data_IF_368554104267
#
_entry.id   IF_368554104267
#
_cell.length_a   1.000
_cell.length_b   1.000
_cell.length_c   1.000
_cell.angle_alpha   90.00
_cell.angle_beta   90.00
_cell.angle_gamma   90.00
#
_symmetry.space_group_name_H-M   'P 1'
#
loop_
_entity.id
_entity.type
_entity.pdbx_description
1 polymer ?
#
# COMPACT_ATOMS: atom_id res chain seq x y z
N UNK A 1 25.01 3.19 14.90
CA UNK A 1 24.05 2.99 13.99
C UNK A 1 23.38 4.19 13.41
N UNK A 2 24.10 4.72 11.89
CA UNK A 2 23.37 5.63 11.18
C UNK A 2 22.38 4.65 10.25
N UNK A 3 21.19 5.14 10.01
CA UNK A 3 20.42 5.02 8.87
C UNK A 3 20.17 5.43 7.92
N UNK A 4 20.05 5.08 6.93
CA UNK A 4 20.14 5.57 5.59
C UNK A 4 18.52 4.98 5.10
N UNK A 5 18.41 5.94 4.20
CA UNK A 5 16.95 5.75 3.63
C UNK A 5 17.05 6.43 2.21
N UNK A 6 16.95 5.68 0.84
CA UNK A 6 16.66 6.13 -0.33
C UNK A 6 15.42 6.01 -0.55
N UNK A 7 15.01 6.72 -1.05
CA UNK A 7 13.23 6.97 -1.95
C UNK A 7 12.55 7.60 -0.41
N UNK A 8 12.87 9.10 -0.54
CA UNK A 8 12.32 9.75 0.68
C UNK A 8 10.68 10.05 0.26
N UNK A 9 10.25 9.07 -0.39
CA UNK A 9 8.22 8.99 -0.59
C UNK A 9 7.63 8.96 0.30
N UNK A 10 6.28 8.59 0.26
CA UNK A 10 5.31 8.76 1.40
C UNK A 10 5.57 7.66 2.75
N UNK A 11 6.08 6.75 1.94
CA UNK A 11 5.99 5.42 2.97
C UNK A 11 7.50 5.90 3.59
N UNK A 12 8.76 6.03 2.65
CA UNK A 12 10.16 6.57 2.85
C UNK A 12 9.80 7.32 4.17
N UNK A 13 9.61 8.50 3.81
CA UNK A 13 9.80 9.38 4.74
C UNK A 13 9.24 9.48 5.96
N UNK A 14 8.04 8.43 6.24
CA UNK A 14 7.07 8.38 7.28
C UNK A 14 8.59 7.06 8.65
N UNK A 15 8.59 6.06 7.70
CA UNK A 15 9.70 5.32 8.64
C UNK A 15 10.87 6.19 8.65
N UNK A 16 11.46 6.97 7.79
CA UNK A 16 13.03 7.62 8.32
C UNK A 16 12.65 8.78 9.55
N UNK A 17 11.56 9.26 10.05
CA UNK A 17 11.44 9.68 10.54
C UNK A 17 10.58 9.38 12.24
N UNK A 18 10.70 8.06 12.00
CA UNK A 18 9.98 7.44 12.95
C UNK A 18 11.32 6.58 13.62
N UNK A 19 12.32 6.37 12.61
CA UNK A 19 13.95 5.93 13.13
C UNK A 19 14.57 7.21 13.58
N UNK A 20 14.40 8.39 13.25
CA UNK A 20 14.97 9.44 14.27
C UNK A 20 14.44 9.84 15.56
N UNK A 21 13.24 9.67 15.75
CA UNK A 21 11.96 9.85 16.64
C UNK A 21 13.11 8.12 17.81
N UNK A 22 12.92 7.40 17.37
CA UNK A 22 13.23 6.04 17.93
C UNK A 22 15.23 6.49 18.64
N UNK A 23 15.66 7.38 18.22
CA UNK A 23 17.10 7.73 18.93
C UNK A 23 18.09 7.74 17.37
N UNK A 24 17.97 7.29 16.58
CA UNK A 24 18.84 6.90 15.50
C UNK A 24 19.13 8.22 14.55
N UNK A 25 20.49 8.23 14.17
CA UNK A 25 20.61 9.72 13.48
C UNK A 25 20.30 8.91 11.52
N UNK A 26 19.39 9.62 11.09
CA UNK A 26 18.94 9.34 9.88
C UNK A 26 19.48 10.20 8.44
N UNK A 27 19.74 9.53 7.66
CA UNK A 27 19.94 10.23 6.19
C UNK A 27 19.39 9.90 5.17
N UNK A 28 18.15 10.76 4.60
CA UNK A 28 17.45 9.94 3.73
C UNK A 28 17.97 10.56 1.95
N UNK A 29 17.75 10.30 1.35
CA UNK A 29 17.73 10.74 -0.42
C UNK A 29 16.88 10.41 -1.45
N UNK A 30 16.52 11.47 -2.42
CA UNK A 30 15.13 11.48 -2.84
C UNK A 30 15.52 12.41 -4.23
N UNK A 31 15.40 12.22 -5.20
CA UNK A 31 15.56 12.54 -6.65
C UNK A 31 14.86 14.05 -6.68
N UNK A 32 14.27 14.50 -5.77
CA UNK A 32 13.66 15.69 -5.96
C UNK A 32 14.42 16.70 -5.50
N UNK A 33 15.13 17.39 -6.09
CA UNK A 33 15.64 18.63 -5.47
C UNK A 33 15.16 19.63 -4.46
N UNK A 34 14.10 20.35 -4.90
CA UNK A 34 13.36 20.95 -4.56
C UNK A 34 12.54 20.50 -3.06
N UNK A 35 12.04 19.27 -3.37
CA UNK A 35 11.63 18.31 -1.94
C UNK A 35 12.63 18.12 -0.89
N UNK A 36 13.96 17.88 -1.04
CA UNK A 36 15.30 17.36 -0.52
C UNK A 36 15.21 18.64 0.33
N UNK A 37 15.14 20.14 -0.40
CA UNK A 37 15.87 21.36 0.28
C UNK A 37 14.72 21.66 1.50
N UNK A 38 13.21 21.57 0.67
CA UNK A 38 12.08 21.40 1.81
C UNK A 38 12.08 20.72 3.08
N UNK A 39 12.09 19.23 2.87
CA UNK A 39 13.05 18.45 3.72
C UNK A 39 13.69 19.54 5.26
N UNK A 40 15.29 19.41 4.24
CA UNK A 40 16.44 20.01 5.60
C UNK A 40 15.32 21.17 5.60
N UNK A 41 14.83 22.18 5.17
CA UNK A 41 14.46 23.33 5.60
C UNK A 41 12.95 23.17 6.97
N UNK A 42 12.59 22.18 6.86
CA UNK A 42 11.13 21.51 7.91
C UNK A 42 9.89 21.88 7.60
N UNK A 43 9.69 22.34 5.73
CA UNK A 43 8.84 22.85 5.45
C UNK A 43 7.85 22.11 4.43
N UNK A 44 7.69 20.97 4.56
CA UNK A 44 6.97 20.24 3.30
C UNK A 44 5.65 20.33 4.00
N UNK A 45 4.25 20.37 2.93
CA UNK A 45 3.01 19.69 3.45
C UNK A 45 2.62 18.31 3.14
N UNK A 46 1.78 17.92 3.79
CA UNK A 46 1.47 16.43 3.48
C UNK A 46 0.34 15.87 4.31
N UNK A 47 -0.64 15.12 3.32
CA UNK A 47 -1.62 14.57 3.60
C UNK A 47 -1.43 13.38 5.01
N UNK A 48 -0.43 12.64 4.98
CA UNK A 48 0.21 11.76 6.19
C UNK A 48 -0.16 12.47 7.30
N UNK A 49 -0.93 11.87 8.73
CA UNK A 49 -0.66 12.20 9.76
C UNK A 49 0.37 12.66 10.17
N UNK A 50 0.53 13.43 11.40
CA UNK A 50 1.81 13.63 12.07
C UNK A 50 3.56 13.79 11.18
N UNK A 51 3.50 13.67 10.54
CA UNK A 51 4.89 13.78 9.46
C UNK A 51 5.24 15.31 9.55
N UNK A 52 4.36 16.01 9.45
CA UNK A 52 5.00 17.30 9.53
C UNK A 52 5.53 17.82 10.91
N UNK A 53 4.88 17.19 11.89
CA UNK A 53 5.43 17.72 13.45
C UNK A 53 6.38 16.75 13.61
N UNK A 54 6.58 15.91 13.03
CA UNK A 54 7.53 14.44 13.56
C UNK A 54 8.90 15.57 12.69
N UNK A 55 8.95 15.98 11.62
CA UNK A 55 9.76 16.48 10.73
C UNK A 55 10.33 17.61 11.79
N UNK A 56 9.26 18.65 11.88
CA UNK A 56 10.03 20.12 12.98
C UNK A 56 10.72 19.87 14.06
N UNK A 57 10.24 18.85 14.57
CA UNK A 57 10.81 18.55 15.74
C UNK A 57 12.28 17.42 15.73
N UNK A 58 12.15 16.86 14.55
CA UNK A 58 13.42 16.44 14.15
C UNK A 58 14.60 16.57 14.71
N UNK A 59 15.64 16.26 15.30
CA UNK A 59 17.60 16.95 15.27
C UNK A 59 18.42 15.90 14.59
N UNK A 60 18.28 14.77 14.27
CA UNK A 60 19.29 14.07 13.77
C UNK A 60 18.77 13.44 12.39
N UNK A 61 17.59 14.46 11.71
CA UNK A 61 17.72 14.43 10.25
C UNK A 61 18.28 15.48 8.97
N UNK A 62 18.46 14.62 8.31
CA UNK A 62 19.47 15.23 7.09
C UNK A 62 18.74 14.47 5.86
N UNK A 63 17.93 14.80 4.44
CA UNK A 63 17.88 15.03 3.46
C UNK A 63 19.25 15.26 2.07
N UNK A 64 19.67 14.63 1.49
CA UNK A 64 20.05 14.58 0.57
C UNK A 64 19.70 14.35 -0.95
N UNK A 65 20.33 14.76 -1.93
CA UNK A 65 19.74 14.25 -3.51
C UNK A 65 20.92 13.26 -4.54
N UNK A 66 21.41 12.66 -3.27
CA UNK A 66 22.86 11.99 -4.14
C UNK A 66 22.63 10.65 -2.69
N UNK A 67 22.64 9.63 -3.45
CA UNK A 67 22.47 8.30 -2.95
C UNK A 67 23.26 7.68 -2.30
N UNK A 68 24.73 8.03 -3.26
CA UNK A 68 26.38 7.44 -2.84
C UNK A 68 26.56 8.24 -1.55
N UNK A 69 26.10 9.08 -1.05
CA UNK A 69 25.89 10.02 0.13
C UNK A 69 25.44 8.83 1.45
N UNK A 70 24.50 8.91 0.77
CA UNK A 70 24.00 7.49 1.85
C UNK A 70 24.27 6.04 2.14
N UNK A 71 24.85 5.62 1.05
CA UNK A 71 25.82 4.18 1.06
C UNK A 71 26.98 4.56 1.84
N UNK A 72 28.07 5.79 1.67
CA UNK A 72 28.68 6.02 2.19
C UNK A 72 28.86 6.35 4.08
N UNK A 73 28.04 7.05 4.27
CA UNK A 73 27.64 7.47 5.47
C UNK A 73 27.37 5.91 6.52
N UNK A 74 25.92 5.21 6.11
CA UNK A 74 25.10 4.30 6.62
C UNK A 74 25.51 3.03 7.05
N UNK A 75 25.20 2.50 7.34
CA UNK A 75 25.53 0.90 7.84
C UNK A 75 24.43 0.56 7.14
N UNK A 76 23.18 0.73 7.74
CA UNK A 76 22.22 0.24 7.87
C UNK A 76 21.08 0.62 6.33
N UNK A 77 20.72 0.34 4.85
CA UNK A 77 20.29 1.34 4.51
C UNK A 77 18.96 0.44 3.36
N UNK A 78 17.91 1.36 3.95
CA UNK A 78 16.41 0.97 3.11
C UNK A 78 16.16 1.47 2.06
N UNK A 79 15.79 0.78 0.87
CA UNK A 79 15.17 1.23 -0.48
C UNK A 79 13.89 1.10 -0.29
N UNK A 80 13.15 2.44 -0.47
CA UNK A 80 11.77 2.50 -0.65
C UNK A 80 11.55 3.53 -1.87
N UNK A 81 11.81 2.26 -3.14
CA UNK A 81 11.68 3.54 -4.42
C UNK A 81 10.44 2.85 -5.04
N UNK A 82 10.04 3.45 -6.34
CA UNK A 82 8.55 2.77 -6.59
C UNK A 82 9.36 1.26 -7.36
N UNK A 83 7.74 0.46 -7.18
CA UNK A 83 8.10 -0.68 -8.38
C UNK A 83 6.65 -0.49 -8.72
N UNK A 84 6.47 0.07 -10.22
CA UNK A 84 5.45 0.19 -10.55
C UNK A 84 5.24 -1.55 -11.38
N UNK A 85 3.95 -1.49 -11.93
CA UNK A 85 3.63 -2.75 -12.66
C UNK A 85 4.22 -2.85 -14.32
N UNK A 86 4.08 -3.73 -14.33
CA UNK A 86 4.74 -4.45 -15.81
C UNK A 86 3.34 -4.80 -16.63
N UNK A 87 3.13 -5.08 -17.75
CA UNK A 87 2.11 -5.16 -18.56
C UNK A 87 1.75 -6.56 -18.38
N UNK A 88 2.65 -7.46 -17.52
CA UNK A 88 2.53 -8.94 -17.61
C UNK A 88 2.06 -9.04 -16.09
N UNK A 89 2.14 -8.12 -15.47
CA UNK A 89 1.44 -8.17 -13.80
C UNK A 89 2.70 -7.86 -12.93
N UNK A 90 3.94 -8.29 -13.36
CA UNK A 90 5.21 -8.19 -12.61
C UNK A 90 5.56 -6.70 -11.82
N UNK A 91 5.97 -6.77 -11.22
CA UNK A 91 6.67 -5.49 -10.74
C UNK A 91 7.90 -5.11 -11.70
N UNK A 92 8.04 -3.74 -12.27
CA UNK A 92 8.95 -3.84 -12.71
C UNK A 92 10.32 -2.85 -11.44
N UNK A 93 11.34 -3.21 -11.36
CA UNK A 93 12.10 -3.29 -10.03
C UNK A 93 13.29 -2.33 -10.43
N UNK A 94 13.50 -1.72 -11.65
CA UNK A 94 14.30 -1.20 -12.63
C UNK A 94 14.81 0.04 -12.10
N UNK A 95 14.05 0.71 -10.61
CA UNK A 95 14.32 1.82 -9.73
C UNK A 95 15.49 1.03 -8.68
N UNK A 96 15.46 -0.35 -8.60
CA UNK A 96 15.33 -0.89 -7.35
C UNK A 96 17.10 -1.67 -7.57
N UNK A 97 17.03 -1.74 -8.95
CA UNK A 97 18.43 -2.02 -9.85
C UNK A 97 19.57 -1.04 -10.26
N UNK A 98 18.84 0.59 -10.25
CA UNK A 98 19.65 1.50 -10.51
C UNK A 98 20.20 2.08 -8.98
N UNK A 99 19.24 1.33 -7.57
CA UNK A 99 20.47 1.66 -6.14
C UNK A 99 21.25 0.85 -6.44
N UNK A 100 20.77 -0.88 -6.38
CA UNK A 100 21.89 -2.02 -6.19
C UNK A 100 22.98 -1.66 -6.89
N UNK A 101 22.88 -0.84 -8.40
CA UNK A 101 24.12 -0.47 -9.11
C UNK A 101 25.45 -0.09 -8.35
N UNK A 102 24.35 1.43 -7.72
CA UNK A 102 25.47 2.27 -6.57
C UNK A 102 26.12 1.27 -5.42
N UNK A 103 25.78 0.16 -5.08
CA UNK A 103 26.96 -0.54 -4.43
C UNK A 103 27.87 -1.47 -4.80
N UNK A 104 27.96 -0.75 -6.04
CA UNK A 104 29.33 -1.65 -6.41
C UNK A 104 31.22 -1.53 -5.96
N UNK A 105 31.20 -0.48 -5.92
CA UNK A 105 32.68 -0.49 -5.06
C UNK A 105 32.38 0.21 -3.63
N UNK A 106 31.70 -0.63 -3.07
CA UNK A 106 31.55 -0.47 -1.46
C UNK A 106 32.70 -1.43 -0.94
N UNK A 107 33.44 -0.77 -0.13
CA UNK A 107 35.13 -1.22 0.25
C UNK A 107 34.27 -2.12 1.99
N UNK A 108 33.32 -0.99 3.02
CA UNK A 108 32.96 -1.59 4.06
C UNK A 108 31.73 -2.52 3.84
N UNK A 109 31.67 -3.38 5.24
CA UNK A 109 30.18 -4.22 5.44
C UNK A 109 28.77 -3.45 5.06
N UNK A 110 27.97 -3.64 4.52
CA UNK A 110 26.83 -2.62 4.34
C UNK A 110 25.38 -3.93 4.61
N UNK A 111 24.65 -3.61 4.76
CA UNK A 111 22.87 -3.78 4.81
C UNK A 111 22.53 -2.91 4.04
N UNK A 112 21.55 -3.57 2.67
CA UNK A 112 20.82 -3.25 1.82
C UNK A 112 19.54 -3.80 2.25
N UNK A 113 18.42 -2.91 2.93
CA UNK A 113 17.29 -3.73 2.77
C UNK A 113 16.00 -2.86 1.98
N UNK A 114 15.73 -3.78 1.61
CA UNK A 114 14.73 -3.63 0.36
C UNK A 114 13.20 -4.05 0.95
N UNK A 115 12.81 -2.49 0.89
CA UNK A 115 11.66 -1.99 1.51
C UNK A 115 10.45 -2.20 0.62
N UNK A 116 10.81 -2.20 -0.63
CA UNK A 116 9.80 -1.82 -1.36
C UNK A 116 8.71 -3.42 -1.74
N UNK A 117 7.78 -3.37 -2.23
CA UNK A 117 7.45 -4.88 -3.21
C UNK A 117 8.12 -5.24 -4.49
N UNK A 118 8.69 -6.60 -4.60
CA UNK A 118 9.31 -6.74 -5.24
C UNK A 118 9.10 -8.44 -6.10
N UNK A 119 8.94 -8.93 -6.87
CA UNK A 119 9.13 -9.99 -7.47
C UNK A 119 9.53 -11.22 -6.40
N UNK A 120 9.13 -12.33 -6.45
CA UNK A 120 9.25 -13.28 -5.67
C UNK A 120 10.64 -14.01 -6.75
N UNK A 121 11.70 -13.59 -5.40
CA UNK A 121 13.22 -13.84 -6.29
C UNK A 121 14.22 -12.92 -6.69
N UNK A 122 13.38 -11.74 -6.63
CA UNK A 122 14.31 -10.35 -7.23
C UNK A 122 15.43 -10.37 -6.15
N UNK A 123 15.18 -10.26 -4.79
CA UNK A 123 16.57 -10.16 -3.65
C UNK A 123 17.46 -11.18 -3.55
N UNK A 124 17.35 -12.26 -4.53
CA UNK A 124 18.22 -13.20 -4.43
C UNK A 124 18.99 -12.69 -5.62
N UNK A 125 18.70 -12.58 -6.44
CA UNK A 125 19.35 -11.56 -8.12
C UNK A 125 19.85 -10.64 -7.91
N UNK A 126 19.29 -9.47 -7.00
CA UNK A 126 20.26 -8.29 -6.40
C UNK A 126 21.30 -8.92 -5.51
N UNK A 127 21.44 -9.73 -4.63
CA UNK A 127 22.53 -10.33 -3.97
C UNK A 127 23.24 -10.80 -4.98
N UNK A 128 23.20 -11.46 -5.83
CA UNK A 128 24.06 -11.97 -6.68
C UNK A 128 25.31 -11.09 -7.33
N UNK A 129 24.45 -9.61 -8.14
CA UNK A 129 25.13 -9.04 -8.33
C UNK A 129 25.93 -7.94 -7.36
N UNK A 130 26.30 -7.60 -6.05
CA UNK A 130 26.88 -6.97 -5.03
C UNK A 130 28.41 -7.99 -4.97
N UNK A 131 28.79 -7.19 -4.07
CA UNK A 131 29.83 -7.47 -3.66
C UNK A 131 29.77 -8.54 -2.09
N UNK A 132 30.35 -9.10 -1.45
CA UNK A 132 30.17 -10.01 -0.59
C UNK A 132 29.73 -9.20 0.70
N UNK A 133 30.92 -8.36 0.61
CA UNK A 133 30.06 -7.65 2.51
C UNK A 133 29.13 -6.73 1.81
N UNK A 134 28.30 -6.65 1.15
CA UNK A 134 26.97 -5.73 1.14
C UNK A 134 25.94 -7.23 1.37
N UNK A 135 25.32 -6.65 2.41
CA UNK A 135 23.94 -8.07 2.68
C UNK A 135 22.99 -8.19 2.37
N UNK A 136 22.00 -9.06 1.65
CA UNK A 136 20.79 -7.88 1.43
C UNK A 136 19.79 -8.36 2.40
N UNK A 137 18.58 -7.93 2.75
CA UNK A 137 17.46 -8.10 3.25
C UNK A 137 16.38 -7.87 2.64
N UNK A 138 14.65 -8.62 2.83
CA UNK A 138 13.67 -7.85 2.75
C UNK A 138 12.88 -7.84 3.74
N UNK A 139 12.48 -6.11 3.73
CA UNK A 139 11.50 -5.95 5.02
C UNK A 139 10.84 -5.02 4.32
N UNK A 140 9.62 -5.61 3.75
CA UNK A 140 8.48 -4.10 3.52
C UNK A 140 7.50 -4.53 4.48
N UNK A 141 6.63 -2.85 4.23
CA UNK A 141 5.75 -2.81 5.10
C UNK A 141 4.22 -3.05 5.12
N UNK A 142 3.22 -3.36 5.92
CA UNK A 142 1.70 -3.28 5.39
C UNK A 142 1.15 -2.12 6.09
N UNK A 143 1.33 -1.28 5.39
CA UNK A 143 0.44 0.07 5.74
C UNK A 143 -0.28 0.50 4.56
N UNK A 144 -1.42 1.46 5.11
CA UNK A 144 -2.22 2.14 4.30
C UNK A 144 -1.84 3.55 3.96
N UNK A 145 -2.18 4.10 2.86
CA UNK A 145 -2.04 5.97 2.61
C UNK A 145 -2.91 6.38 3.71
N UNK A 146 -2.73 7.54 4.40
CA UNK A 146 -3.16 8.21 5.19
C UNK A 146 -3.37 7.79 6.57
N UNK A 147 -2.61 6.85 7.03
CA UNK A 147 -2.26 6.01 8.25
C UNK A 147 -1.18 5.14 8.24
N UNK A 148 0.30 5.80 7.60
CA UNK A 148 1.51 5.23 7.48
C UNK A 148 1.71 5.02 8.80
N UNK A 149 1.90 6.43 9.34
CA UNK A 149 2.84 6.56 10.87
C UNK A 149 2.01 5.77 11.42
N UNK A 150 0.93 6.01 12.00
CA UNK A 150 -0.11 5.02 13.07
C UNK A 150 0.05 3.50 12.73
N UNK A 151 0.28 2.73 11.29
CA UNK A 151 0.28 1.65 11.13
C UNK A 151 1.68 1.11 11.54
N UNK A 152 2.87 1.53 11.08
CA UNK A 152 4.17 1.24 11.15
C UNK A 152 4.25 1.09 13.02
N UNK A 153 3.79 2.27 13.76
CA UNK A 153 3.58 1.96 15.37
C UNK A 153 2.57 0.96 16.00
N UNK A 154 1.63 0.51 14.97
CA UNK A 154 0.82 -0.39 15.30
C UNK A 154 0.96 -1.49 14.47
N UNK A 155 1.91 -2.24 13.54
CA UNK A 155 2.29 -3.40 12.87
C UNK A 155 1.54 -4.73 13.98
N UNK A 156 0.85 -5.29 12.35
CA UNK A 156 0.35 -6.90 13.41
C UNK A 156 1.77 -7.46 13.27
N UNK A 157 2.85 -7.82 12.52
CA UNK A 157 4.01 -8.33 11.91
C UNK A 157 5.22 -7.12 11.89
N UNK A 158 5.78 -7.75 11.81
CA UNK A 158 7.42 -7.19 11.50
C UNK A 158 7.78 -8.14 10.33
N UNK A 159 7.83 -8.49 8.62
CA UNK A 159 8.15 -9.51 8.02
C UNK A 159 9.41 -9.06 7.56
N UNK A 160 10.61 -9.89 7.76
CA UNK A 160 12.05 -10.20 7.60
C UNK A 160 12.88 -11.20 6.58
N UNK A 161 12.92 -11.05 5.58
CA UNK A 161 13.68 -12.04 4.35
C UNK A 161 15.12 -11.76 5.15
N UNK A 162 15.29 -13.02 5.44
CA UNK A 162 17.37 -13.04 4.93
C UNK A 162 18.02 -14.32 4.75
N UNK A 163 19.12 -14.34 4.51
CA UNK A 163 19.92 -15.50 4.09
C UNK A 163 20.01 -16.23 5.10
N UNK A 164 20.16 -17.62 5.26
CA UNK A 164 20.60 -18.64 6.27
C UNK A 164 21.50 -18.04 7.11
N UNK A 165 22.76 -17.50 6.44
CA UNK A 165 24.04 -17.21 6.67
C UNK A 165 23.63 -16.31 7.77
N UNK A 166 22.64 -15.33 7.87
CA UNK A 166 22.59 -13.97 8.93
C UNK A 166 21.78 -14.32 9.70
N UNK A 167 21.37 -15.70 10.14
CA UNK A 167 20.24 -16.19 11.42
C UNK A 167 20.90 -15.43 12.73
N UNK A 168 21.73 -15.74 12.76
CA UNK A 168 23.07 -15.38 14.03
C UNK A 168 23.08 -13.52 14.06
N UNK A 169 23.14 -13.05 12.97
CA UNK A 169 23.72 -11.64 12.70
C UNK A 169 23.23 -11.01 13.26
N UNK A 170 24.21 -9.48 14.06
CA UNK A 170 24.04 -8.54 15.13
C UNK A 170 22.83 -7.74 14.26
N UNK A 171 22.82 -7.92 12.90
CA UNK A 171 21.78 -6.41 12.31
C UNK A 171 20.83 -7.05 12.12
N UNK A 172 20.29 -8.53 12.09
CA UNK A 172 19.20 -8.72 12.41
C UNK A 172 18.67 -8.72 13.97
N UNK A 173 19.40 -8.47 15.20
CA UNK A 173 18.57 -7.92 16.24
C UNK A 173 18.69 -6.26 16.27
N UNK A 174 19.26 -5.71 15.27
CA UNK A 174 19.08 -4.30 15.31
C UNK A 174 18.09 -3.55 14.68
N UNK A 175 17.59 -4.31 13.44
CA UNK A 175 16.26 -4.19 12.87
C UNK A 175 15.23 -4.39 14.15
N UNK A 176 15.36 -5.66 14.40
CA UNK A 176 13.83 -6.22 15.73
C UNK A 176 14.08 -5.11 16.88
N UNK A 177 15.19 -4.64 17.10
CA UNK A 177 15.18 -3.53 18.33
C UNK A 177 14.70 -2.39 17.74
N UNK A 178 15.30 -1.62 16.28
CA UNK A 178 14.81 -0.48 16.00
C UNK A 178 12.88 -0.78 15.93
N UNK A 179 12.16 -1.75 15.42
CA UNK A 179 10.79 -2.19 15.54
C UNK A 179 10.41 -1.80 16.94
N UNK A 180 11.39 -2.53 17.89
CA UNK A 180 10.71 -2.46 19.35
C UNK A 180 10.73 -1.36 19.58
N UNK A 181 11.33 0.00 19.45
CA UNK A 181 10.96 1.55 19.36
C UNK A 181 10.35 2.19 19.06
N UNK A 182 9.95 1.52 17.54
CA UNK A 182 9.04 2.55 16.72
C UNK A 182 7.86 2.11 17.63
N UNK A 183 7.23 0.95 17.17
CA UNK A 183 6.60 0.04 17.82
C UNK A 183 5.61 0.20 19.16
N UNK A 184 4.21 0.91 19.21
CA UNK A 184 3.68 0.90 20.51
C UNK A 184 2.90 -0.27 20.82
N UNK A 185 2.98 -1.24 20.13
CA UNK A 185 2.74 -2.70 20.61
C UNK A 185 3.47 -3.75 19.71
N UNK A 186 3.43 -5.09 20.74
CA UNK A 186 4.25 -6.25 20.41
C UNK A 186 3.71 -6.98 19.05
N UNK A 187 4.16 -6.21 17.59
CA UNK A 187 4.80 -6.94 16.69
C UNK A 187 4.94 -8.18 16.80
N UNK A 188 4.49 -9.34 15.85
CA UNK A 188 5.29 -10.50 15.37
C UNK A 188 6.02 -10.77 14.40
N UNK A 189 7.52 -10.90 14.91
CA UNK A 189 8.60 -10.77 13.76
C UNK A 189 8.32 -12.14 13.11
N UNK A 190 8.31 -11.74 12.14
CA UNK A 190 8.37 -13.42 11.26
C UNK A 190 9.41 -13.45 10.16
N UNK A 191 10.41 -14.09 10.49
CA UNK A 191 12.19 -14.73 9.77
C UNK A 191 11.55 -15.32 9.14
N UNK A 192 12.09 -15.40 7.75
CA UNK A 192 12.48 -16.23 6.82
C UNK A 192 13.54 -16.08 5.49
N UNK A 193 13.48 -16.90 4.51
CA UNK A 193 14.25 -16.28 3.56
C UNK A 193 13.71 -15.23 2.43
N UNK A 194 14.46 -14.77 2.21
CA UNK A 194 14.14 -13.48 1.41
C UNK A 194 13.09 -13.82 0.25
N UNK A 195 13.00 -14.68 -0.83
CA UNK A 195 12.33 -15.16 -1.51
C UNK A 195 10.64 -15.52 -0.43
N UNK A 196 10.79 -16.20 0.40
CA UNK A 196 9.56 -16.82 0.98
C UNK A 196 8.75 -15.23 1.61
N UNK A 197 9.72 -14.63 1.82
CA UNK A 197 9.05 -13.42 2.56
C UNK A 197 8.31 -12.29 1.51
N UNK A 198 8.74 -11.78 0.27
CA UNK A 198 8.46 -11.59 -0.98
C UNK A 198 7.18 -12.32 -1.46
N UNK A 199 7.22 -13.41 -1.24
CA UNK A 199 6.00 -14.40 -1.56
C UNK A 199 4.65 -13.83 -0.64
N UNK A 200 5.01 -13.86 0.55
CA UNK A 200 4.42 -13.40 2.39
C UNK A 200 3.16 -12.52 1.39
N UNK A 201 4.92 -11.00 1.33
CA UNK A 201 4.63 -9.72 1.21
C UNK A 201 2.97 -9.89 0.33
N UNK A 202 2.69 -10.46 -0.85
CA UNK A 202 2.13 -10.49 -2.05
C UNK A 202 0.65 -10.97 -1.69
N UNK A 203 1.03 -12.19 -1.28
CA UNK A 203 0.06 -13.37 -0.96
C UNK A 203 -1.27 -12.71 0.20
N UNK A 204 -0.96 -11.79 1.51
CA UNK A 204 -1.27 -11.12 2.27
C UNK A 204 -2.19 -10.33 2.02
N UNK A 205 -2.18 -9.40 0.79
CA UNK A 205 -2.55 -8.52 0.30
C UNK A 205 -4.07 -9.50 -0.91
N UNK A 206 -4.04 -10.36 -1.28
CA UNK A 206 -4.07 -11.27 -2.37
C UNK A 206 -5.28 -12.01 -1.38
N UNK A 207 -5.13 -12.45 -0.50
CA UNK A 207 -5.57 -13.20 0.54
C UNK A 207 -7.21 -12.06 1.27
N UNK A 208 -6.59 -11.04 1.83
CA UNK A 208 -7.18 -9.74 1.90
C UNK A 208 -8.29 -9.18 0.81
N UNK A 209 -7.57 -8.94 -0.03
CA UNK A 209 -8.71 -9.45 -1.37
C UNK A 209 -9.96 -10.05 -1.69
N UNK A 210 -9.18 -11.72 -1.19
CA UNK A 210 -9.89 -12.17 -1.60
C UNK A 210 -11.75 -12.60 -0.44
N UNK A 211 -10.98 -11.84 0.66
CA UNK A 211 -11.80 -11.39 1.87
C UNK A 211 -13.03 -10.50 1.10
N UNK A 212 -12.46 -9.53 0.47
CA UNK A 212 -13.43 -8.78 0.17
C UNK A 212 -14.54 -8.46 -0.99
N UNK A 213 -14.04 -9.72 -1.95
CA UNK A 213 -14.55 -10.69 -3.06
C UNK A 213 -15.60 -11.43 -2.69
N UNK A 214 -15.11 -12.33 -1.46
CA UNK A 214 -16.12 -13.25 -0.83
C UNK A 214 -17.16 -12.50 -0.43
N UNK A 215 -16.90 -11.62 0.40
CA UNK A 215 -17.97 -10.42 1.13
C UNK A 215 -18.93 -9.94 0.25
N UNK A 216 -18.56 -9.26 -0.98
CA UNK A 216 -19.39 -8.77 -1.96
C UNK A 216 -20.04 -9.76 -2.73
N UNK A 217 -19.87 -11.14 -3.09
CA UNK A 217 -20.34 -12.14 -3.55
C UNK A 217 -21.66 -12.71 -3.03
N UNK A 218 -21.10 -12.94 -1.50
CA UNK A 218 -22.75 -13.30 -0.22
C UNK A 218 -23.46 -11.80 -0.86
N UNK A 219 -23.30 -10.88 -0.70
CA UNK A 219 -24.10 -9.36 -0.87
C UNK A 219 -24.96 -9.52 -2.42
N UNK A 220 -24.63 -9.84 -3.12
CA UNK A 220 -24.74 -9.71 -4.53
C UNK A 220 -25.67 -10.82 -4.49
N UNK A 221 -25.14 -12.13 -3.90
CA UNK A 221 -26.68 -13.33 -3.60
C UNK A 221 -27.74 -12.79 -2.99
N UNK A 222 -27.39 -12.17 -1.70
CA UNK A 222 -28.65 -11.73 -1.07
C UNK A 222 -29.58 -10.91 -1.79
N UNK A 223 -28.96 -9.69 -2.51
CA UNK A 223 -29.47 -8.61 -2.92
C UNK A 223 -30.73 -9.36 -4.30
N UNK A 224 -29.93 -10.17 -4.99
CA UNK A 224 -30.49 -11.15 -6.16
C UNK A 224 -32.23 -11.75 -4.97
N UNK A 225 -31.60 -12.14 -4.07
CA UNK A 225 -32.68 -13.14 -3.54
C UNK A 225 -33.61 -12.43 -3.03
N UNK A 226 -33.58 -11.14 -2.94
CA UNK A 226 -34.71 -10.09 -1.86
C UNK A 226 -33.57 -9.83 -0.59
N UNK A 227 -33.04 -10.24 0.42
CA UNK A 227 -32.53 -10.33 1.70
C UNK A 227 -31.52 -9.15 1.47
N UNK A 228 -31.63 -7.85 0.72
CA UNK A 228 -30.84 -6.45 0.70
C UNK A 228 -30.70 -6.68 2.30
N UNK A 229 -31.67 -6.19 3.34
CA UNK A 229 -31.98 -5.71 4.45
C UNK A 229 -31.29 -6.38 5.55
N UNK A 230 -30.78 -7.92 5.00
CA UNK A 230 -29.67 -8.90 6.16
C UNK A 230 -28.33 -9.05 6.09
N UNK A 231 -28.08 -8.75 4.89
CA UNK A 231 -26.49 -8.29 4.21
C UNK A 231 -25.40 -8.15 5.35
N UNK A 232 -25.74 -7.44 5.75
CA UNK A 232 -24.46 -7.10 6.75
C UNK A 232 -24.90 -8.05 8.43
N UNK A 233 -25.63 -8.40 8.47
CA UNK A 233 -26.41 -9.30 9.91
C UNK A 233 -25.79 -10.72 9.36
N UNK A 234 -25.58 -11.25 8.35
CA UNK A 234 -25.24 -12.73 7.60
C UNK A 234 -23.51 -12.35 7.59
N UNK A 235 -22.89 -11.48 6.81
CA UNK A 235 -21.28 -11.06 6.95
C UNK A 235 -21.19 -11.06 8.50
N UNK A 236 -21.70 -10.38 9.37
CA UNK A 236 -21.28 -10.29 10.56
C UNK A 236 -21.24 -11.71 11.71
N UNK A 237 -22.29 -12.70 10.82
CA UNK A 237 -22.56 -13.85 11.52
C UNK A 237 -21.12 -14.74 11.22
N UNK A 238 -21.26 -14.65 9.94
CA UNK A 238 -19.90 -15.49 8.95
C UNK A 238 -18.48 -14.82 10.01
N UNK A 239 -18.24 -13.21 9.63
CA UNK A 239 -17.03 -12.67 10.59
C UNK A 239 -16.89 -13.29 12.08
N UNK A 240 -18.00 -13.71 12.76
CA UNK A 240 -17.59 -14.21 14.25
C UNK A 240 -17.33 -15.45 14.51
N UNK A 241 -16.97 -16.22 13.32
CA UNK A 241 -16.29 -17.30 13.61
C UNK A 241 -14.86 -16.77 13.60
N UNK A 242 -14.27 -17.38 14.72
CA UNK A 242 -12.74 -16.81 14.92
C UNK A 242 -12.08 -17.75 13.90
N UNK A 243 -12.26 -18.48 12.98
CA UNK A 243 -11.36 -19.62 11.53
C UNK A 243 -11.31 -17.93 10.55
N UNK A 244 -12.16 -16.89 10.67
CA UNK A 244 -12.78 -16.04 9.54
C UNK A 244 -12.31 -14.55 9.96
N UNK A 245 -13.00 -14.43 10.76
CA UNK A 245 -12.89 -13.32 11.44
C UNK A 245 -13.31 -11.84 11.05
N UNK A 246 -13.67 -10.85 11.25
CA UNK A 246 -14.45 -9.68 10.49
C UNK A 246 -13.83 -8.34 9.83
N UNK A 247 -12.36 -8.64 10.09
CA UNK A 247 -11.72 -7.53 8.98
C UNK A 247 -11.61 -7.93 7.62
N UNK A 248 -12.18 -7.11 6.74
CA UNK A 248 -12.37 -7.23 5.54
C UNK A 248 -13.54 -7.91 5.14
N UNK A 249 -14.94 -8.17 5.87
CA UNK A 249 -15.50 -9.16 5.20
C UNK A 249 -16.80 -8.31 5.59
N UNK A 250 -17.17 -6.89 4.98
CA UNK A 250 -18.31 -6.48 4.39
C UNK A 250 -18.63 -6.26 3.14
N UNK A 251 -19.92 -6.29 3.00
CA UNK A 251 -20.29 -5.93 1.54
C UNK A 251 -19.76 -4.37 0.88
N UNK A 252 -19.63 -3.67 0.37
CA UNK A 252 -19.53 -2.32 -0.29
C UNK A 252 -18.74 -2.38 -1.70
N UNK A 253 -18.29 -0.95 -2.16
CA UNK A 253 -17.32 -1.33 -3.15
C UNK A 253 -16.33 -1.76 -3.54
N UNK A 254 -15.88 -2.47 -4.27
CA UNK A 254 -14.66 -3.66 -4.95
C UNK A 254 -13.25 -3.14 -4.20
N UNK A 255 -12.20 -3.69 -4.14
CA UNK A 255 -11.18 -3.57 -3.41
C UNK A 255 -10.03 -2.18 -4.78
N UNK A 256 -9.44 -1.07 -4.59
CA UNK A 256 -8.98 -0.68 -5.27
C UNK A 256 -7.73 0.16 -4.55
N UNK A 257 -7.15 1.40 -5.39
CA UNK A 257 -5.86 1.82 -4.48
C UNK A 257 -4.41 1.29 -5.29
N UNK A 258 -3.36 1.65 -5.26
CA UNK A 258 -2.28 1.40 -5.62
C UNK A 258 -1.68 -0.30 -5.22
N UNK A 259 -2.09 -0.60 -4.35
CA UNK A 259 -1.35 -2.04 -3.70
C UNK A 259 -2.67 -2.85 -4.32
N UNK A 260 -3.65 -3.35 -3.81
CA UNK A 260 -4.53 -4.41 -4.02
C UNK A 260 -4.49 -4.90 -5.36
N UNK A 261 -5.10 -4.40 -5.94
CA UNK A 261 -4.99 -4.98 -7.17
C UNK A 261 -3.84 -5.27 -8.30
N UNK A 262 -2.80 -4.79 -7.89
CA UNK A 262 -1.34 -4.94 -8.30
C UNK A 262 -0.49 -6.28 -8.04
N UNK A 263 -0.77 -6.58 -6.58
CA UNK A 263 -0.76 -7.71 -5.74
C UNK A 263 -1.51 -8.44 -6.68
N UNK A 264 -2.69 -8.34 -6.47
CA UNK A 264 -3.27 -10.01 -7.19
C UNK A 264 -3.14 -9.82 -8.64
N UNK A 265 -2.48 -9.47 -9.38
CA UNK A 265 -1.40 -9.51 -10.69
C UNK A 265 -0.33 -10.31 -10.45
N UNK A 266 0.08 -9.27 -9.63
CA UNK A 266 1.88 -9.76 -9.43
C UNK A 266 2.03 -11.33 -8.86
N UNK A 267 0.84 -11.57 -8.09
CA UNK A 267 1.08 -13.14 -7.60
C UNK A 267 0.66 -14.27 -8.59
N UNK A 268 -0.57 -13.86 -9.59
CA UNK A 268 -0.78 -14.43 -10.32
C UNK A 268 0.19 -14.67 -11.57
N UNK A 269 0.89 -13.27 -12.10
CA UNK A 269 2.14 -13.71 -12.78
C UNK A 269 2.73 -14.50 -11.88
N UNK A 270 3.88 -14.68 -11.04
CA UNK A 270 4.53 -15.61 -10.52
C UNK A 270 4.02 -16.81 -10.15
N UNK A 271 2.73 -16.73 -10.40
CA UNK A 271 1.96 -18.33 -10.11
C UNK A 271 2.43 -18.99 -11.49
N UNK A 272 1.79 -18.13 -12.53
CA UNK A 272 1.91 -18.96 -13.85
C UNK A 272 3.53 -18.84 -13.89
N UNK A 273 4.20 -18.17 -13.90
CA UNK A 273 5.58 -18.39 -13.77
C UNK A 273 6.58 -19.78 -13.05
N UNK A 274 5.84 -20.10 -12.16
CA UNK A 274 6.00 -20.99 -11.35
C UNK A 274 5.40 -22.85 -11.99
N UNK A 275 3.98 -22.33 -12.87
CA UNK A 275 3.80 -23.75 -13.41
C UNK A 275 2.18 -23.87 -12.63
N UNK A 276 1.94 -23.03 -12.08
CA UNK A 276 0.91 -22.75 -11.11
C UNK A 276 -0.13 -22.12 -12.00
N UNK A 277 -0.89 -23.04 -12.49
CA UNK A 277 -2.44 -22.55 -13.27
C UNK A 277 -3.70 -21.87 -12.60
N UNK A 278 -4.52 -20.96 -12.92
CA UNK A 278 -5.48 -20.84 -11.95
C UNK A 278 -5.59 -19.99 -10.63
N UNK A 279 -4.79 -18.88 -11.08
CA UNK A 279 -4.51 -18.39 -9.51
C UNK A 279 -5.56 -17.49 -9.12
N UNK A 280 -5.83 -17.37 -7.97
CA UNK A 280 -7.34 -17.34 -6.92
C UNK A 280 -7.17 -15.45 -7.40
N UNK A 281 -5.99 -15.37 -6.98
CA UNK A 281 -5.57 -13.73 -7.40
C UNK A 281 -6.47 -13.05 -8.36
N UNK A 282 -5.99 -13.63 -9.66
CA UNK A 282 -6.28 -13.42 -11.40
C UNK A 282 -8.18 -13.19 -11.17
N UNK A 283 -8.49 -14.55 -10.50
CA UNK A 283 -9.97 -14.80 -10.23
C UNK A 283 -10.52 -13.47 -9.35
N UNK A 284 -10.10 -13.37 -8.31
CA UNK A 284 -10.25 -12.35 -7.26
C UNK A 284 -10.46 -10.67 -8.28
N UNK A 285 -9.37 -10.54 -9.01
CA UNK A 285 -9.42 -9.54 -9.65
C UNK A 285 -10.51 -9.25 -10.59
N UNK A 286 -11.23 -10.25 -11.33
CA UNK A 286 -11.87 -10.16 -12.67
C UNK A 286 -12.93 -10.39 -11.66
N UNK A 287 -13.46 -10.87 -10.70
CA UNK A 287 -14.41 -10.75 -9.78
C UNK A 287 -15.18 -9.38 -9.79
N UNK A 288 -13.90 -8.80 -8.93
CA UNK A 288 -13.88 -7.26 -8.57
C UNK A 288 -14.72 -5.91 -9.47
N UNK A 289 -13.85 -6.41 -10.76
CA UNK A 289 -14.45 -5.96 -12.10
C UNK A 289 -15.62 -5.91 -12.04
N UNK A 290 -16.43 -7.29 -12.24
CA UNK A 290 -18.00 -7.47 -12.64
C UNK A 290 -18.95 -6.88 -11.29
N UNK A 291 -18.15 -7.05 -10.13
CA UNK A 291 -18.61 -6.62 -9.04
C UNK A 291 -19.11 -5.08 -9.18
N UNK A 292 -18.38 -4.10 -10.25
CA UNK A 292 -18.52 -2.99 -9.97
C UNK A 292 -19.36 -2.58 -11.01
N UNK A 293 -19.66 -3.44 -12.46
CA UNK A 293 -20.74 -3.33 -12.93
C UNK A 293 -22.18 -3.97 -12.28
N UNK A 294 -21.97 -4.76 -11.17
CA UNK A 294 -23.21 -5.35 -10.39
C UNK A 294 -23.62 -3.90 -9.67
N UNK A 295 -22.91 -3.27 -9.11
CA UNK A 295 -23.14 -2.18 -8.38
C UNK A 295 -23.85 -0.82 -9.08
N UNK A 296 -23.40 -0.91 -10.42
CA UNK A 296 -24.22 0.55 -11.51
C UNK A 296 -25.52 -0.18 -11.46
N UNK A 297 -25.69 -1.26 -12.24
CA UNK A 297 -27.31 -2.01 -12.35
C UNK A 297 -28.28 -2.33 -11.22
N UNK A 298 -27.79 -2.35 -10.22
CA UNK A 298 -28.03 -2.23 -8.76
C UNK A 298 -28.80 -1.05 -8.37
N UNK A 299 -28.02 0.61 -8.22
CA UNK A 299 -28.38 1.41 -8.27
C UNK A 299 -29.06 2.14 -9.20
N UNK A 300 -28.83 1.66 -10.42
CA UNK A 300 -29.73 2.56 -11.70
C UNK A 300 -31.33 1.87 -11.67
N UNK A 301 -31.46 0.43 -10.84
CA UNK A 301 -32.57 -0.22 -11.29
C UNK A 301 -33.24 0.31 -9.74
N UNK A 302 -32.74 0.58 -8.88
CA UNK A 302 -32.81 1.33 -7.61
C UNK A 302 -33.75 2.67 -7.64
N UNK A 303 -33.17 3.43 -8.81
CA UNK A 303 -33.08 4.62 -8.63
C UNK A 303 -34.30 4.93 -9.53
N UNK A 304 -35.85 4.78 -9.48
CA UNK A 304 -36.83 4.52 -9.96
C UNK A 304 -37.50 5.98 -10.35
N UNK A 305 -36.64 7.35 -9.74
CA UNK A 305 -37.25 8.17 -9.91
C UNK A 305 -35.92 9.21 -10.85
N UNK A 306 -35.61 8.83 -11.38
CA UNK A 306 -34.26 9.33 -12.31
C UNK A 306 -33.31 10.96 -11.61
N UNK A 307 -33.02 10.01 -10.08
CA UNK A 307 -32.54 11.20 -9.19
C UNK A 307 -31.02 11.36 -9.61
N UNK A 308 -30.34 12.61 -9.43
CA UNK A 308 -29.06 12.51 -9.53
C UNK A 308 -28.12 11.84 -8.50
N UNK A 309 -27.09 10.99 -8.60
CA UNK A 309 -26.68 10.31 -7.73
C UNK A 309 -25.44 11.42 -6.71
N UNK A 310 -25.25 10.66 -5.40
CA UNK A 310 -24.20 11.33 -4.72
C UNK A 310 -23.61 10.57 -3.66
N UNK A 311 -21.93 10.48 -3.69
CA UNK A 311 -21.30 10.32 -3.39
C UNK A 311 -20.93 10.72 -1.98
N UNK A 312 -20.43 9.91 -0.89
CA UNK A 312 -19.64 10.40 0.41
C UNK A 312 -18.20 10.51 -0.07
N UNK A 313 -17.17 9.75 -0.94
CA UNK A 313 -16.29 10.05 -1.76
C UNK A 313 -15.89 9.93 -3.11
N UNK A 314 -15.14 9.47 -3.84
CA UNK A 314 -14.90 9.13 -5.01
C UNK A 314 -13.28 8.83 -4.95
N UNK A 315 -12.50 8.48 -4.33
CA UNK A 315 -11.31 8.37 -3.73
C UNK A 315 -11.44 6.32 -3.76
N UNK A 316 -10.51 5.61 -3.70
CA UNK A 316 -10.72 4.19 -3.63
C UNK A 316 -10.82 4.03 -2.00
N UNK A 317 -10.44 5.29 -0.69
CA UNK A 317 -10.51 5.01 0.59
C UNK A 317 -10.92 6.60 0.53
N UNK A 318 -11.46 6.88 2.08
CA UNK A 318 -12.14 8.40 2.24
C UNK A 318 -10.98 8.78 3.12
N UNK A 319 -10.92 10.10 2.73
CA UNK A 319 -9.91 11.37 3.44
C UNK A 319 -8.47 10.97 2.68
N UNK A 320 -8.33 10.60 1.63
CA UNK A 320 -6.89 10.78 0.46
C UNK A 320 -7.25 11.13 -0.48
N UNK A 321 -6.03 11.59 -1.04
CA UNK A 321 -5.99 12.30 -3.12
C UNK A 321 -5.94 11.51 -4.11
N UNK A 322 -6.32 9.52 -3.77
CA UNK A 322 -5.61 8.68 -4.81
C UNK A 322 -7.18 8.60 -5.49
N UNK A 323 -7.02 8.41 -6.61
CA UNK A 323 -8.08 7.52 -7.58
C UNK A 323 -7.77 6.31 -8.40
N UNK A 324 -6.39 6.20 -8.07
CA UNK A 324 -5.60 4.99 -8.48
C UNK A 324 -6.69 3.56 -8.40
N UNK A 325 -6.89 3.01 -9.93
CA UNK A 325 -8.51 2.03 -9.76
C UNK A 325 -9.19 2.55 -8.56
N UNK A 326 -9.57 3.32 -8.52
CA UNK A 326 -11.26 3.90 -7.27
C UNK A 326 -12.64 3.27 -8.02
N UNK A 327 -12.76 2.37 -7.25
CA UNK A 327 -14.57 1.75 -7.70
C UNK A 327 -15.47 2.63 -7.21
N UNK A 328 -15.55 3.66 -6.58
CA UNK A 328 -16.33 4.89 -6.22
C UNK A 328 -16.21 5.51 -7.83
N UNK A 329 -14.96 5.85 -8.16
CA UNK A 329 -14.85 7.29 -9.31
C UNK A 329 -14.82 6.03 -10.42
N UNK A 330 -14.50 4.80 -10.82
CA UNK A 330 -14.99 3.91 -12.16
C UNK A 330 -16.80 3.92 -11.86
N UNK A 331 -17.43 3.72 -10.91
CA UNK A 331 -19.37 3.61 -11.12
C UNK A 331 -19.25 5.48 -10.94
N UNK A 332 -18.98 6.34 -10.69
CA UNK A 332 -19.06 7.56 -10.87
C UNK A 332 -19.07 7.61 -12.39
N UNK A 333 -18.11 7.50 -13.21
CA UNK A 333 -18.19 7.90 -14.29
C UNK A 333 -19.02 7.10 -15.20
N UNK A 334 -19.07 5.60 -14.69
CA UNK A 334 -20.22 5.00 -15.59
C UNK A 334 -21.78 5.65 -15.35
N UNK A 335 -21.52 5.95 -14.16
CA UNK A 335 -23.79 7.03 -13.99
C UNK A 335 -23.29 8.34 -14.99
N UNK A 336 -22.08 8.85 -15.25
CA UNK A 336 -22.20 10.11 -16.21
C UNK A 336 -22.41 9.48 -17.50
N UNK A 337 -21.70 8.35 -17.71
CA UNK A 337 -22.09 8.01 -19.73
C UNK A 337 -23.62 7.65 -19.30
N UNK A 338 -23.86 7.41 -18.46
CA UNK A 338 -25.58 6.95 -18.84
C UNK A 338 -26.71 7.90 -18.79
N UNK A 339 -25.63 9.50 -18.77
CA UNK A 339 -26.57 10.04 -18.88
C UNK A 339 -26.85 11.24 -16.98
N UNK A 340 -26.73 10.58 -16.38
CA UNK A 340 -27.04 10.84 -14.52
C UNK A 340 -25.99 12.17 -14.29
N UNK A 341 -26.82 13.17 -13.42
CA UNK A 341 -26.07 14.15 -12.50
C UNK A 341 -25.43 13.02 -11.66
N UNK A 342 -23.94 13.58 -11.57
CA UNK A 342 -23.49 13.15 -10.05
C UNK A 342 -22.86 13.87 -9.13
N UNK A 343 -23.00 14.22 -8.04
CA UNK A 343 -22.10 14.94 -6.89
C UNK A 343 -21.69 14.06 -5.78
N UNK A 344 -20.75 14.86 -5.48
CA UNK A 344 -19.55 14.32 -4.15
C UNK A 344 -19.57 15.33 -3.12
N UNK A 345 -19.68 14.79 -2.08
CA UNK A 345 -19.06 16.03 -0.69
C UNK A 345 -17.98 16.02 -0.03
N UNK A 346 -17.25 14.75 -0.61
CA UNK A 346 -15.53 14.54 -0.47
C UNK A 346 -14.84 15.83 -1.50
N UNK A 347 -14.13 17.00 -1.17
CA UNK A 347 -13.54 17.65 -1.82
C UNK A 347 -12.35 17.08 -2.28
N UNK A 348 -11.76 16.50 -1.41
CA UNK A 348 -10.02 15.44 -1.61
C UNK A 348 -9.81 15.26 -2.79
N UNK A 349 -10.91 14.88 -3.70
CA UNK A 349 -9.85 14.43 -5.08
C UNK A 349 -10.95 15.48 -5.88
N UNK A 350 -11.06 17.06 -6.02
CA UNK A 350 -12.00 18.08 -6.48
C UNK A 350 -11.24 18.12 -7.75
N UNK A 351 -10.27 18.32 -7.40
CA UNK A 351 -8.95 19.21 -8.91
C UNK A 351 -8.63 18.04 -9.73
N UNK A 352 -8.87 16.71 -9.59
CA UNK A 352 -8.08 15.74 -10.20
C UNK A 352 -9.20 14.43 -11.27
N UNK A 353 -10.86 14.97 -10.50
CA UNK A 353 -11.47 14.09 -11.13
C UNK A 353 -12.64 14.94 -12.50
N UNK A 354 -13.38 14.02 -13.33
CA UNK A 354 -13.77 14.63 -14.26
C UNK A 354 -14.82 15.71 -14.21
N UNK A 355 -14.73 16.48 -14.29
CA UNK A 355 -15.07 18.26 -14.58
C UNK A 355 -16.83 18.10 -14.35
N UNK A 356 -17.39 16.88 -14.77
CA UNK A 356 -18.91 16.63 -15.18
C UNK A 356 -19.64 16.30 -13.10
N UNK A 357 -18.88 15.93 -12.75
CA UNK A 357 -19.15 15.63 -10.97
C UNK A 357 -19.11 17.14 -10.42
N UNK A 358 -20.19 17.42 -9.54
CA UNK A 358 -20.49 18.79 -9.07
C UNK A 358 -20.10 18.35 -7.56
N UNK A 359 -19.49 18.93 -7.19
CA UNK A 359 -18.57 19.04 -5.29
C UNK A 359 -20.19 19.89 -4.78
N UNK A 360 -20.41 19.25 -3.44
CA UNK A 360 -21.03 20.50 -2.86
C UNK A 360 -21.41 19.45 -0.97
N UNK A 361 -21.76 20.41 -0.15
CA UNK A 361 -21.53 20.11 1.06
C UNK A 361 -22.99 19.27 1.49
N UNK A 362 -24.09 19.65 1.01
CA UNK A 362 -25.22 19.05 1.11
C UNK A 362 -25.90 19.62 -0.54
N UNK A 363 -26.31 18.23 -1.02
CA UNK A 363 -27.14 18.62 -2.12
C UNK A 363 -28.72 19.36 -2.04
N UNK A 364 -29.21 19.86 -2.90
CA UNK A 364 -30.06 21.13 -2.58
C UNK A 364 -31.88 20.17 -3.27
N UNK A 365 -31.34 19.14 -4.35
CA UNK A 365 -32.53 18.46 -4.71
C UNK A 365 -32.12 16.92 -4.47
N UNK A 366 -33.25 16.21 -4.12
CA UNK A 366 -33.35 15.19 -3.63
C UNK A 366 -31.99 14.35 -4.82
N UNK A 367 -31.84 13.30 -3.89
CA UNK A 367 -30.27 12.18 -4.57
C UNK A 367 -30.78 10.82 -4.40
N UNK A 368 -30.15 10.11 -5.15
CA UNK A 368 -30.18 9.25 -5.03
C UNK A 368 -28.27 8.87 -4.48
N UNK A 369 -28.28 7.97 -2.71
CA UNK A 369 -27.21 8.04 -2.55
C UNK A 369 -26.43 7.04 -2.83
N UNK A 370 -25.37 6.61 -2.78
CA UNK A 370 -23.92 5.73 -2.74
C UNK A 370 -23.39 5.40 -1.43
N UNK A 371 -23.84 4.65 -0.49
CA UNK A 371 -23.72 4.39 0.45
C UNK A 371 -23.43 3.42 1.07
N UNK A 372 -22.14 3.02 0.71
CA UNK A 372 -21.39 1.79 0.64
C UNK A 372 -20.00 1.97 1.64
#
# INVERSE_FOLDING_TARGET
MKIGVIGAGRLGICFALLCEQAGYDVLVSDIREDYVNDLNQKKITTNEPEVEDLLRVSKNFRATTNNKEVIDECDLIYTLVQTPSNDDGSYDVSAVWQVVSEFSDVEKRKYLVIGCTTNPGDCDQFTSQLPSNVKVLYNPEFIAQGSIVSDLKKADMVLLGIDQSMENDTTVKDINNLYKKIQINRAIVCTMSTKSAEITKIAVNCFLTTKVSYANQVGQVMIKDGLESEVNTVLNAIGSDTRIGRKYLGFGFGFGGPCFPRDNRAFASYARAVGVDHAIGETTDNFNNEHSNFLRDYYVNKNKKELPFCFKYLTYKPGIDILTESRPYDLALALLEEGYKVYCIDETCKDIVDKRIKFTAAPIEPVCWIDL
#
